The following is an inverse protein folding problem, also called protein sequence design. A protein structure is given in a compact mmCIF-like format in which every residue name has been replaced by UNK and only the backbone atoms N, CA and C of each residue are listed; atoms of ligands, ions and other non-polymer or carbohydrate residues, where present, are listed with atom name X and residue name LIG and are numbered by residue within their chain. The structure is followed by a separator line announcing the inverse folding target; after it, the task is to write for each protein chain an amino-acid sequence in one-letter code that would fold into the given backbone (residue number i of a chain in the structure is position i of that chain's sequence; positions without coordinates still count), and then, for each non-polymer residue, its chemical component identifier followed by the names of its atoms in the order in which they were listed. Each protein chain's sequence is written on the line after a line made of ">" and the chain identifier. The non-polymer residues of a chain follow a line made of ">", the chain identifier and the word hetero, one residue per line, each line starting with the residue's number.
data_IF_905149916001
#
_entry.id   IF_905149916001
#
_cell.length_a   1.000
_cell.length_b   1.000
_cell.length_c   1.000
_cell.angle_alpha   90.00
_cell.angle_beta   90.00
_cell.angle_gamma   90.00
#
_symmetry.space_group_name_H-M   'P 1'
#
loop_
_entity.id
_entity.type
_entity.pdbx_description
1 polymer ?
#
# COMPACT_ATOMS: atom_id res chain seq x y z
N UNK A 1 30.32 10.49 -14.65
CA UNK A 1 29.80 10.78 -13.74
C UNK A 1 28.73 9.82 -13.44
N UNK A 2 27.80 9.74 -14.75
CA UNK A 2 26.90 8.32 -14.44
C UNK A 2 26.80 7.18 -14.37
N UNK A 3 27.94 6.75 -15.24
CA UNK A 3 28.16 5.62 -14.56
C UNK A 3 28.69 4.86 -12.62
N UNK A 4 29.33 6.24 -12.46
CA UNK A 4 30.02 5.86 -11.01
C UNK A 4 28.49 5.85 -9.89
N UNK A 5 27.58 6.70 -10.71
CA UNK A 5 26.31 6.63 -10.12
C UNK A 5 25.88 5.86 -9.41
N UNK A 6 25.90 5.08 -10.93
CA UNK A 6 24.69 3.28 -10.77
C UNK A 6 25.28 2.93 -9.96
N UNK A 7 27.03 2.46 -10.20
CA UNK A 7 27.33 1.25 -9.38
C UNK A 7 27.68 1.66 -8.06
N UNK A 8 27.36 2.72 -7.68
CA UNK A 8 27.70 3.83 -6.51
C UNK A 8 26.03 3.08 -5.48
N UNK A 9 25.13 3.52 -6.71
CA UNK A 9 23.63 3.17 -6.28
C UNK A 9 22.89 2.08 -5.68
N UNK A 10 23.76 1.18 -6.82
CA UNK A 10 23.79 -0.74 -6.63
C UNK A 10 24.04 -0.96 -5.37
N UNK A 11 25.35 -0.20 -4.62
CA UNK A 11 25.65 -0.83 -3.79
C UNK A 11 25.48 -0.21 -2.19
N UNK A 12 25.08 1.11 -2.92
CA UNK A 12 24.37 1.67 -1.81
C UNK A 12 22.91 1.08 -1.53
N UNK A 13 22.48 0.17 -2.32
CA UNK A 13 21.13 -0.46 -1.36
C UNK A 13 21.45 -1.28 -0.50
N UNK A 14 20.91 -0.65 0.72
CA UNK A 14 21.11 -0.54 1.91
C UNK A 14 20.34 -1.96 2.27
N UNK A 15 20.68 -2.38 3.52
CA UNK A 15 20.14 -3.67 4.00
C UNK A 15 18.46 -3.03 4.11
N UNK A 16 18.32 -1.64 4.57
CA UNK A 16 16.84 -1.41 4.90
C UNK A 16 16.07 -1.53 3.16
N UNK A 17 16.99 -1.26 2.09
CA UNK A 17 16.25 -1.64 0.92
C UNK A 17 15.86 -3.38 0.67
N UNK A 18 17.20 -3.78 0.89
CA UNK A 18 16.55 -5.37 0.91
C UNK A 18 15.73 -6.19 1.91
N UNK A 19 15.11 -5.06 3.18
CA UNK A 19 14.49 -5.56 4.00
C UNK A 19 13.06 -5.27 3.07
N UNK A 20 13.53 -4.17 2.83
CA UNK A 20 11.52 -3.71 2.13
C UNK A 20 11.28 -4.62 0.91
N UNK A 21 12.11 -4.90 0.34
CA UNK A 21 11.86 -5.61 -1.13
C UNK A 21 11.29 -7.42 -0.66
N UNK A 22 12.70 -7.80 0.71
CA UNK A 22 11.75 -9.10 0.60
C UNK A 22 10.44 -9.29 1.63
N UNK A 23 10.09 -8.18 2.28
CA UNK A 23 8.66 -7.86 2.84
C UNK A 23 7.65 -7.89 2.15
N UNK A 24 8.18 -6.46 0.95
CA UNK A 24 6.89 -6.56 0.01
C UNK A 24 6.70 -7.24 -1.17
N UNK A 25 7.89 -8.72 -1.02
CA UNK A 25 8.11 -10.01 -1.92
C UNK A 25 6.92 -10.67 -1.08
N UNK A 26 7.02 -11.01 0.01
CA UNK A 26 6.32 -11.82 0.76
C UNK A 26 4.41 -11.33 0.61
N UNK A 27 4.26 -9.89 1.01
CA UNK A 27 3.45 -9.70 1.03
C UNK A 27 2.43 -9.31 -0.45
N UNK A 28 3.11 -9.56 -1.77
CA UNK A 28 2.67 -10.30 -2.84
C UNK A 28 2.34 -11.55 -2.88
N UNK A 29 2.83 -12.27 -2.05
CA UNK A 29 2.55 -13.63 -2.51
C UNK A 29 1.85 -14.20 -1.50
N UNK A 30 1.59 -13.63 -0.40
CA UNK A 30 0.65 -13.58 0.26
C UNK A 30 -0.67 -13.34 -0.51
N UNK A 31 -1.17 -12.04 -1.19
CA UNK A 31 -2.19 -11.55 -1.75
C UNK A 31 -2.40 -12.42 -2.93
N UNK A 32 -1.31 -12.94 -3.47
CA UNK A 32 -1.76 -13.70 -4.78
C UNK A 32 -2.50 -14.94 -4.21
N UNK A 33 -1.70 -15.74 -3.29
CA UNK A 33 -2.67 -17.04 -2.33
C UNK A 33 -3.84 -16.77 -2.13
N UNK A 34 -4.21 -15.30 -1.39
CA UNK A 34 -5.24 -15.00 -0.97
C UNK A 34 -6.19 -15.04 -2.15
N UNK A 35 -6.24 -14.36 -3.55
CA UNK A 35 -6.96 -14.31 -4.41
C UNK A 35 -6.86 -15.25 -5.30
N UNK A 36 -6.06 -16.99 -5.13
CA UNK A 36 -6.34 -17.98 -5.61
C UNK A 36 -5.07 -18.19 -6.82
N UNK A 37 -4.26 -17.28 -7.34
CA UNK A 37 -3.28 -16.81 -8.19
C UNK A 37 -1.98 -17.48 -8.19
N UNK A 38 -1.46 -18.58 -9.02
CA UNK A 38 -0.41 -19.03 -9.47
C UNK A 38 0.62 -17.68 -9.56
N UNK A 39 1.56 -18.22 -9.34
CA UNK A 39 2.71 -17.30 -9.87
C UNK A 39 3.21 -17.01 -11.40
N UNK A 40 2.16 -18.44 -12.04
CA UNK A 40 2.79 -18.23 -13.75
C UNK A 40 1.37 -17.41 -14.22
N UNK A 41 0.05 -17.28 -13.37
CA UNK A 41 -0.74 -16.66 -13.76
C UNK A 41 -0.34 -15.01 -13.45
N UNK A 42 -0.02 -14.39 -12.56
CA UNK A 42 0.31 -13.42 -12.24
C UNK A 42 1.39 -12.35 -13.18
N UNK A 43 2.06 -14.05 -12.65
CA UNK A 43 3.42 -13.04 -14.22
C UNK A 43 2.86 -12.79 -15.35
N UNK A 44 2.09 -14.09 -16.28
CA UNK A 44 1.00 -13.56 -17.47
C UNK A 44 0.31 -12.27 -16.98
N UNK A 45 -0.27 -11.71 -16.05
CA UNK A 45 -0.78 -10.76 -15.76
C UNK A 45 0.01 -9.43 -15.74
N UNK A 46 1.27 -9.70 -15.23
CA UNK A 46 2.33 -8.63 -15.01
C UNK A 46 3.47 -8.24 -16.38
N UNK A 47 2.99 -9.79 -17.55
CA UNK A 47 3.80 -9.79 -18.74
C UNK A 47 5.50 -9.73 -18.35
N UNK A 48 5.20 -10.73 -17.31
CA UNK A 48 6.59 -10.96 -17.04
C UNK A 48 6.92 -12.34 -17.03
N UNK A 49 8.25 -12.91 -17.09
CA UNK A 49 8.42 -14.59 -16.82
C UNK A 49 7.78 -15.00 -15.31
N UNK A 50 7.54 -16.29 -15.36
CA UNK A 50 7.86 -17.16 -13.61
C UNK A 50 8.61 -16.84 -13.09
N UNK A 51 10.20 -17.01 -13.40
CA UNK A 51 11.19 -17.01 -12.65
C UNK A 51 11.57 -15.24 -11.91
N UNK A 52 11.03 -14.00 -13.21
CA UNK A 52 10.77 -12.70 -12.67
C UNK A 52 10.03 -12.70 -11.52
N UNK A 53 8.89 -13.01 -11.84
CA UNK A 53 7.82 -12.89 -10.56
C UNK A 53 8.19 -13.87 -9.11
N UNK A 54 9.07 -14.88 -9.66
CA UNK A 54 9.05 -15.57 -8.33
C UNK A 54 10.41 -14.55 -7.50
N UNK A 55 11.30 -14.22 -8.24
CA UNK A 55 12.76 -13.36 -7.80
C UNK A 55 11.55 -12.22 -7.21
N UNK A 56 10.55 -11.34 -7.91
CA UNK A 56 9.92 -10.20 -6.97
C UNK A 56 9.45 -10.88 -5.63
N UNK A 57 8.75 -11.86 -5.68
CA UNK A 57 8.12 -12.52 -4.16
C UNK A 57 9.44 -12.80 -3.20
N UNK A 58 10.76 -13.55 -3.72
CA UNK A 58 11.74 -14.04 -3.14
C UNK A 58 12.62 -12.24 -2.50
N UNK A 59 12.50 -11.13 -3.02
CA UNK A 59 12.77 -10.24 -2.66
C UNK A 59 14.12 -10.11 -3.53
N UNK A 60 14.79 -10.68 -4.03
CA UNK A 60 16.03 -11.02 -5.10
C UNK A 60 15.69 -10.00 -6.31
N UNK A 61 14.81 -9.38 -6.30
CA UNK A 61 14.75 -8.37 -7.91
C UNK A 61 13.81 -7.31 -7.21
N UNK A 62 13.69 -5.92 -7.02
CA UNK A 62 12.71 -4.55 -6.93
C UNK A 62 11.52 -4.72 -8.10
N UNK A 63 10.51 -4.48 -7.64
CA UNK A 63 9.27 -4.43 -8.20
C UNK A 63 9.20 -3.23 -9.04
N UNK A 64 9.33 -3.62 -10.01
CA UNK A 64 9.07 -2.25 -11.13
C UNK A 64 8.06 -1.59 -10.46
N UNK A 65 7.74 -0.42 -11.25
CA UNK A 65 7.30 0.66 -10.37
C UNK A 65 5.86 0.84 -11.31
N UNK A 66 6.11 -0.07 -12.71
CA UNK A 66 4.91 -0.05 -13.42
C UNK A 66 4.09 -0.99 -13.25
N UNK A 67 4.42 -2.18 -12.54
CA UNK A 67 3.80 -3.16 -11.97
C UNK A 67 2.84 -2.46 -10.62
N UNK A 68 3.43 -1.81 -10.11
CA UNK A 68 2.62 -1.39 -8.59
C UNK A 68 1.00 -1.05 -8.36
N UNK A 69 0.87 -0.17 -10.20
CA UNK A 69 -0.47 0.18 -10.08
C UNK A 69 -1.05 -1.26 -10.26
N UNK A 70 -0.90 -1.83 -10.88
CA UNK A 70 -1.36 -3.08 -11.66
C UNK A 70 -1.97 -4.01 -10.48
N UNK A 71 -0.60 -4.46 -9.76
CA UNK A 71 -0.98 -4.98 -8.52
C UNK A 71 -1.89 -4.55 -7.33
N UNK A 72 -1.73 -3.04 -7.27
CA UNK A 72 -2.92 -2.66 -6.03
C UNK A 72 -4.43 -2.60 -6.69
N UNK A 73 -4.36 -2.11 -8.17
CA UNK A 73 -5.67 -3.05 -8.07
C UNK A 73 -6.08 -4.24 -8.38
N UNK A 74 -5.10 -4.85 -8.79
CA UNK A 74 -5.61 -6.42 -9.17
C UNK A 74 -6.31 -7.00 -7.66
N UNK A 75 -5.02 -6.67 -6.27
CA UNK A 75 -5.49 -6.63 -5.05
C UNK A 75 -6.54 -5.66 -4.11
N UNK A 76 -7.12 -4.91 -5.08
CA UNK A 76 -7.94 -4.05 -4.29
C UNK A 76 -7.59 -3.20 -2.75
N UNK A 77 -6.34 -3.00 -2.74
CA UNK A 77 -6.18 -2.57 -1.79
C UNK A 77 -5.17 -0.85 -2.52
N UNK A 78 -4.70 -0.21 -1.30
CA UNK A 78 -4.20 1.58 -1.46
C UNK A 78 -2.95 0.81 -1.71
N UNK A 79 -2.03 1.62 -2.50
CA UNK A 79 -0.63 1.86 -2.48
C UNK A 79 0.20 1.43 -1.41
N UNK A 80 -0.21 2.87 -0.62
CA UNK A 80 0.15 2.20 0.96
C UNK A 80 0.03 1.35 1.84
N UNK A 81 -0.75 0.60 1.77
CA UNK A 81 -0.98 -0.30 2.12
C UNK A 81 -0.24 -1.99 1.34
N UNK A 82 -0.05 -1.61 0.27
CA UNK A 82 0.87 -2.50 -0.33
C UNK A 82 1.69 -2.04 -0.23
N UNK A 83 2.18 -0.90 -0.40
CA UNK A 83 4.37 -0.61 0.24
C UNK A 83 4.28 -0.92 1.94
N UNK A 84 3.05 -1.09 2.75
CA UNK A 84 3.40 -0.68 3.61
C UNK A 84 3.77 0.29 4.97
N UNK A 85 3.67 1.11 3.76
CA UNK A 85 3.71 2.78 4.09
C UNK A 85 2.51 3.09 5.42
N UNK A 86 1.65 2.43 5.48
CA UNK A 86 0.37 2.68 6.23
C UNK A 86 0.74 1.80 7.87
N UNK A 87 1.94 0.94 8.08
CA UNK A 87 1.86 0.41 8.88
C UNK A 87 2.17 0.25 10.38
N UNK A 88 1.32 1.27 11.03
CA UNK A 88 1.71 1.75 12.31
C UNK A 88 0.50 1.55 12.49
N UNK A 89 0.67 1.11 13.83
CA UNK A 89 -0.70 0.36 14.38
C UNK A 89 -1.83 1.66 14.35
N UNK A 90 -1.54 2.41 14.96
CA UNK A 90 -2.72 3.51 15.33
C UNK A 90 -3.18 3.34 13.48
N UNK A 91 -2.91 3.04 12.94
CA UNK A 91 -3.37 3.31 11.63
C UNK A 91 -4.00 2.59 11.05
N UNK A 92 -4.51 2.01 11.68
CA UNK A 92 -6.31 1.57 11.11
C UNK A 92 -7.35 2.92 11.74
N UNK A 93 -6.60 3.40 12.68
CA UNK A 93 -7.53 4.43 12.85
C UNK A 93 -7.54 6.04 12.09
N UNK A 94 -8.01 6.55 12.22
CA UNK A 94 -8.19 8.05 11.78
C UNK A 94 -6.76 9.13 11.51
N UNK A 95 -6.56 9.21 10.39
CA UNK A 95 -4.78 10.15 10.46
C UNK A 95 -4.59 11.11 11.56
N UNK A 96 -3.19 11.34 11.92
CA UNK A 96 -3.32 12.42 12.96
C UNK A 96 -3.92 13.64 12.69
N UNK A 97 -4.17 14.05 11.67
CA UNK A 97 -4.81 15.24 11.32
C UNK A 97 -6.76 14.77 11.65
N UNK A 98 -6.63 13.68 10.99
CA UNK A 98 -8.76 13.78 11.19
C UNK A 98 -8.63 13.33 12.59
N UNK A 99 -7.56 12.52 13.43
CA UNK A 99 -8.04 12.36 14.77
C UNK A 99 -8.32 13.81 15.57
N UNK A 100 -7.25 14.62 15.35
CA UNK A 100 -6.94 16.19 15.61
C UNK A 100 -8.76 17.20 15.57
N UNK A 101 -8.91 17.18 14.30
CA UNK A 101 -10.34 17.65 13.63
C UNK A 101 -11.26 16.83 14.64
N UNK A 102 -11.59 15.40 14.72
CA UNK A 102 -12.16 15.06 15.67
C UNK A 102 -12.13 15.49 17.15
N UNK A 103 -11.02 15.44 17.83
CA UNK A 103 -11.01 16.01 18.91
C UNK A 103 -11.63 17.66 19.33
N UNK A 104 -11.47 18.13 17.89
CA UNK A 104 -12.17 19.23 18.09
C UNK A 104 -13.36 19.61 18.31
N UNK A 105 -14.38 18.40 17.23
CA UNK A 105 -15.43 18.28 17.26
C UNK A 105 -15.97 18.23 18.71
N UNK A 106 -15.42 17.33 19.45
CA UNK A 106 -15.14 17.32 20.65
C UNK A 106 -15.83 18.66 22.07
N UNK A 107 -14.81 19.53 21.28
CA UNK A 107 -14.77 20.95 22.37
C UNK A 107 -16.42 21.95 21.70
N UNK A 108 -16.63 21.51 20.57
CA UNK A 108 -17.68 21.93 20.30
C UNK A 108 -18.88 22.04 20.80
N UNK A 109 -20.05 22.81 20.64
CA UNK A 109 -21.83 22.99 21.24
C UNK A 109 -22.17 21.70 21.17
N UNK A 110 -22.68 20.95 21.82
CA UNK A 110 -23.81 19.88 21.11
C UNK A 110 -24.56 19.94 20.31
N UNK A 111 -25.11 21.21 20.00
CA UNK A 111 -26.17 21.19 18.38
C UNK A 111 -25.31 21.31 17.27
N UNK A 112 -23.73 21.64 17.98
CA UNK A 112 -22.64 21.88 16.18
C UNK A 112 -21.93 20.45 16.08
N UNK A 113 -21.94 19.73 17.13
CA UNK A 113 -21.50 18.36 17.29
C UNK A 113 -22.43 17.61 16.41
N UNK A 114 -24.03 17.65 16.65
CA UNK A 114 -25.25 16.82 15.78
C UNK A 114 -24.86 17.46 14.36
N UNK A 115 -24.85 18.41 14.16
CA UNK A 115 -24.29 18.76 12.88
C UNK A 115 -23.69 18.63 11.72
N UNK A 116 -21.99 17.98 12.91
CA UNK A 116 -20.83 17.85 11.94
C UNK A 116 -21.27 16.25 11.61
N UNK A 117 -22.10 15.96 13.21
CA UNK A 117 -21.83 14.11 12.78
C UNK A 117 -23.35 13.92 11.62
N UNK A 118 -24.03 14.55 11.55
CA UNK A 118 -24.53 14.17 10.78
C UNK A 118 -24.63 14.70 8.97
N UNK A 119 -23.57 15.77 9.00
CA UNK A 119 -22.54 15.73 7.65
C UNK A 119 -21.92 14.31 7.41
N UNK A 120 -21.09 14.06 8.38
CA UNK A 120 -20.53 12.53 8.35
C UNK A 120 -21.26 11.69 8.14
N UNK A 121 -22.30 11.41 8.45
CA UNK A 121 -22.74 10.38 7.99
C UNK A 121 -24.05 10.40 6.95
N UNK A 122 -24.04 11.44 6.46
CA UNK A 122 -24.32 11.89 4.74
C UNK A 122 -23.60 11.10 4.13
N UNK A 123 -22.24 11.31 3.99
CA UNK A 123 -20.87 11.79 3.46
C UNK A 123 -20.47 9.87 3.62
N UNK A 124 -20.67 9.27 4.83
CA UNK A 124 -20.55 8.06 4.79
C UNK A 124 -21.99 7.08 3.94
N UNK A 125 -22.86 7.81 4.02
CA UNK A 125 -24.46 7.03 3.22
C UNK A 125 -24.18 7.35 1.76
N UNK A 126 -23.21 8.03 1.30
CA UNK A 126 -23.05 8.41 -0.38
C UNK A 126 -21.94 7.88 -0.42
N UNK A 127 -21.15 7.36 0.22
CA UNK A 127 -20.22 6.59 -0.33
C UNK A 127 -20.43 4.81 -0.35
N UNK A 128 -21.17 4.77 0.37
CA UNK A 128 -21.78 3.10 -0.14
C UNK A 128 -22.55 2.70 -1.09
N UNK A 129 -23.65 4.05 -1.44
CA UNK A 129 -24.40 3.87 -2.52
C UNK A 129 -24.34 4.14 -3.92
N UNK A 130 -22.80 4.68 -3.61
CA UNK A 130 -21.62 4.55 -4.83
C UNK A 130 -20.97 3.34 -4.76
#
# INVERSE_FOLDING_TARGET
>A
MGSISYVYLDKLMTTDDEVFFKQLGKRIAKLRKAIGLTQVQLAEILNISQQHMAAFEAGRRKVSSSSIPVLVQLFGISSDEFLGIQDKPAKRGPTAKLQLQIDQVGLLPKAKQKLVGDMLDALIQQQKVS
#
